data_IF_737589025867
#
_entry.id   IF_737589025867
#
_cell.length_a   1.000
_cell.length_b   1.000
_cell.length_c   1.000
_cell.angle_alpha   90.00
_cell.angle_beta   90.00
_cell.angle_gamma   90.00
#
_symmetry.space_group_name_H-M   'P 1'
#
loop_
_entity.id
_entity.type
_entity.pdbx_description
1 polymer ?
#
# COMPACT_ATOMS: atom_id res chain seq x y z
N UNK A 1 29.55 18.34 52.59
CA UNK A 1 29.06 17.81 50.95
C UNK A 1 30.33 16.62 50.18
N UNK A 2 29.77 15.41 50.33
CA UNK A 2 30.43 14.41 49.72
C UNK A 2 30.53 14.87 48.02
N UNK A 3 31.97 14.90 47.81
CA UNK A 3 31.73 15.02 46.35
C UNK A 3 32.01 13.72 45.43
N UNK A 4 30.38 14.36 44.68
CA UNK A 4 30.11 13.14 43.80
C UNK A 4 31.21 12.32 42.68
N UNK A 5 32.03 11.47 42.65
CA UNK A 5 33.01 11.10 41.87
C UNK A 5 32.38 10.39 40.91
N UNK A 6 32.16 10.70 39.62
CA UNK A 6 31.87 10.56 38.34
C UNK A 6 32.77 9.60 38.27
N UNK A 7 32.10 8.29 37.45
CA UNK A 7 33.04 7.05 37.51
C UNK A 7 33.55 7.19 35.75
N UNK A 8 34.69 6.43 36.07
CA UNK A 8 35.75 6.64 34.45
C UNK A 8 35.63 5.28 33.93
N UNK A 9 34.99 5.42 32.46
CA UNK A 9 35.01 4.35 31.67
C UNK A 9 36.36 4.39 31.50
N UNK A 10 37.29 2.86 31.74
CA UNK A 10 38.07 3.05 31.25
C UNK A 10 38.14 1.48 29.93
N UNK A 11 38.25 2.07 28.81
CA UNK A 11 38.36 0.95 28.13
C UNK A 11 39.70 0.49 27.53
N UNK A 12 40.23 -1.08 27.65
CA UNK A 12 41.40 -0.71 27.29
C UNK A 12 41.16 -1.82 26.16
N UNK A 13 41.92 -1.14 24.93
CA UNK A 13 42.36 -2.10 23.87
C UNK A 13 40.97 -1.88 22.22
N UNK A 14 40.46 -0.86 22.74
CA UNK A 14 39.26 -0.30 21.17
C UNK A 14 40.50 0.37 20.46
N UNK A 15 41.09 0.25 18.59
CA UNK A 15 41.45 1.35 17.57
C UNK A 15 39.65 0.78 17.00
N UNK A 16 39.81 2.04 16.63
CA UNK A 16 38.15 2.60 15.77
C UNK A 16 36.95 2.68 16.15
N UNK A 17 36.73 3.84 15.63
CA UNK A 17 35.50 5.01 15.58
C UNK A 17 33.92 4.27 15.43
N UNK A 18 34.08 2.78 15.93
CA UNK A 18 32.59 2.09 16.24
C UNK A 18 32.19 1.96 17.48
N UNK A 19 30.37 2.07 17.83
CA UNK A 19 29.96 2.11 18.73
C UNK A 19 30.17 0.67 18.88
N UNK A 20 30.81 0.52 20.54
CA UNK A 20 30.96 -0.69 21.15
C UNK A 20 29.73 -1.24 21.58
N UNK A 21 28.61 -2.28 20.99
CA UNK A 21 27.69 -2.90 20.91
C UNK A 21 28.02 -3.65 22.48
N UNK A 22 27.85 -3.48 23.40
CA UNK A 22 28.43 -4.39 24.21
C UNK A 22 27.10 -4.53 25.31
N UNK A 23 26.83 -5.93 25.63
CA UNK A 23 25.52 -5.95 26.84
C UNK A 23 26.13 -5.58 28.28
N UNK A 24 25.66 -4.56 28.55
CA UNK A 24 26.46 -4.13 29.97
C UNK A 24 24.82 -4.43 30.72
N UNK A 25 24.71 -5.37 31.96
CA UNK A 25 23.98 -5.62 32.91
C UNK A 25 24.30 -4.13 33.73
N UNK A 26 23.29 -3.23 34.22
CA UNK A 26 23.48 -2.28 34.78
C UNK A 26 23.71 -2.63 36.07
N UNK A 27 24.34 -2.82 37.08
CA UNK A 27 24.21 -3.12 38.62
C UNK A 27 23.72 -1.86 39.49
N UNK A 28 22.89 -2.03 40.28
CA UNK A 28 22.07 -0.99 40.81
C UNK A 28 22.58 -0.41 42.41
N UNK A 29 24.22 -1.02 42.28
CA UNK A 29 25.24 -0.59 43.37
C UNK A 29 26.10 0.99 42.84
N UNK A 30 25.90 2.09 43.36
CA UNK A 30 26.65 3.18 42.89
C UNK A 30 28.35 2.98 42.95
N UNK A 31 29.31 2.64 42.06
CA UNK A 31 30.68 2.27 42.18
C UNK A 31 31.37 0.50 41.83
N UNK A 32 30.25 0.09 41.28
CA UNK A 32 30.60 -1.41 41.36
C UNK A 32 31.29 -1.19 39.41
N UNK A 33 32.39 -2.41 39.57
CA UNK A 33 32.56 -2.70 37.94
C UNK A 33 31.56 -3.27 37.70
N UNK A 34 31.25 -2.56 36.11
CA UNK A 34 30.22 -3.69 35.25
C UNK A 34 31.16 -4.35 33.95
N UNK A 35 31.42 -5.14 34.21
CA UNK A 35 32.07 -6.45 33.19
C UNK A 35 31.18 -6.08 31.90
N UNK A 36 31.49 -5.96 31.02
CA UNK A 36 31.32 -5.46 29.38
C UNK A 36 31.88 -6.43 28.22
N UNK A 37 31.27 -7.72 28.28
CA UNK A 37 31.80 -8.84 27.35
C UNK A 37 31.46 -8.53 26.19
N UNK A 38 31.91 -8.37 24.93
CA UNK A 38 31.79 -8.50 23.53
C UNK A 38 32.12 -9.77 23.27
N UNK A 39 31.31 -10.61 23.09
CA UNK A 39 31.58 -12.27 22.18
C UNK A 39 32.41 -12.10 20.50
N UNK A 40 33.08 -13.02 20.76
CA UNK A 40 34.01 -13.19 19.66
C UNK A 40 33.42 -13.04 18.45
N UNK A 41 32.17 -12.88 18.40
CA UNK A 41 31.67 -12.47 16.54
C UNK A 41 30.54 -11.26 16.83
N UNK A 42 31.12 -10.28 16.19
CA UNK A 42 29.87 -9.00 16.30
C UNK A 42 29.28 -9.31 15.27
N UNK A 43 27.79 -9.00 14.96
CA UNK A 43 27.19 -9.07 14.02
C UNK A 43 26.54 -7.64 13.95
N UNK A 44 26.34 -6.74 12.64
CA UNK A 44 25.60 -5.90 12.44
C UNK A 44 24.35 -6.29 11.38
N UNK A 45 23.37 -5.94 12.13
CA UNK A 45 22.00 -5.54 11.08
C UNK A 45 21.51 -4.70 10.70
N UNK A 46 21.25 -4.48 9.09
CA UNK A 46 20.74 -3.40 8.51
C UNK A 46 19.67 -3.80 7.38
N UNK A 47 18.72 -2.78 7.21
CA UNK A 47 17.61 -3.08 5.57
C UNK A 47 18.39 -2.77 4.59
N UNK A 48 18.37 -3.73 3.44
CA UNK A 48 18.85 -3.70 2.21
C UNK A 48 17.89 -2.63 1.84
N UNK A 49 18.75 -2.28 0.65
CA UNK A 49 17.75 -1.13 -0.45
C UNK A 49 17.29 -2.12 -1.26
N UNK A 50 16.18 -1.77 -1.19
CA UNK A 50 14.51 -2.47 -2.18
C UNK A 50 14.92 -1.83 -4.04
N UNK A 51 15.00 -2.15 -4.81
CA UNK A 51 14.47 -2.04 -6.25
C UNK A 51 14.26 -0.64 -6.56
N UNK A 52 13.78 0.21 -5.38
CA UNK A 52 13.63 1.91 -5.73
C UNK A 52 14.58 2.40 -4.94
N UNK A 53 15.85 2.03 -4.45
CA UNK A 53 16.81 2.47 -3.81
C UNK A 53 16.69 3.17 -2.72
N UNK A 54 15.99 2.63 -1.81
CA UNK A 54 15.01 2.85 -0.15
C UNK A 54 15.19 1.54 0.50
N UNK A 55 14.92 1.59 1.83
CA UNK A 55 14.65 1.01 2.79
C UNK A 55 13.12 0.52 3.22
N UNK A 56 12.42 1.05 2.06
CA UNK A 56 11.04 0.40 2.68
C UNK A 56 10.56 -0.55 2.16
N UNK A 57 9.46 -1.44 2.79
CA UNK A 57 9.42 -3.07 2.26
C UNK A 57 8.43 -3.13 0.79
N UNK A 58 8.49 -4.25 0.61
CA UNK A 58 8.45 -4.85 -0.82
C UNK A 58 6.66 -5.29 -0.49
N UNK A 59 5.96 -5.10 -1.44
CA UNK A 59 4.88 -5.84 -1.42
C UNK A 59 4.88 -6.99 -2.68
N UNK A 60 5.16 -7.88 -2.59
CA UNK A 60 6.07 -8.99 -3.74
C UNK A 60 4.33 -8.82 -4.79
N UNK A 61 4.72 -9.41 -5.74
CA UNK A 61 3.43 -9.64 -7.30
C UNK A 61 2.82 -10.43 -6.96
N UNK A 62 3.65 -11.58 -6.19
CA UNK A 62 2.50 -12.63 -6.06
C UNK A 62 1.42 -12.66 -4.45
N UNK A 63 1.78 -11.81 -4.11
CA UNK A 63 1.17 -11.91 -2.53
C UNK A 63 -0.47 -11.14 -2.73
N UNK A 64 -1.40 -11.54 -2.12
CA UNK A 64 -2.48 -11.20 -1.93
C UNK A 64 -2.57 -10.52 -0.70
N UNK A 65 -3.88 -9.61 -0.44
CA UNK A 65 -4.64 -9.26 0.80
C UNK A 65 -5.15 -10.40 1.30
N UNK A 66 -4.59 -10.33 2.84
CA UNK A 66 -5.54 -11.43 3.85
C UNK A 66 -5.80 -10.94 5.35
N UNK A 67 -6.52 -11.08 5.35
CA UNK A 67 -7.80 -10.30 6.38
C UNK A 67 -7.41 -8.65 6.51
N UNK A 68 -7.41 -7.97 4.97
CA UNK A 68 -7.46 -6.93 4.83
C UNK A 68 -6.02 -6.02 5.34
N UNK A 69 -4.89 -7.09 5.40
CA UNK A 69 -3.43 -6.46 5.36
C UNK A 69 -2.79 -7.26 3.70
N UNK A 70 -1.88 -6.42 3.79
CA UNK A 70 -0.87 -6.58 2.64
C UNK A 70 0.47 -7.20 3.35
N UNK A 71 1.11 -8.14 2.70
CA UNK A 71 2.52 -8.51 3.42
C UNK A 71 3.36 -7.79 2.70
N UNK A 72 4.08 -7.45 3.91
CA UNK A 72 5.44 -6.86 3.68
C UNK A 72 6.73 -7.66 3.91
N UNK A 73 7.37 -7.37 2.73
CA UNK A 73 8.50 -8.05 2.46
C UNK A 73 9.83 -7.11 2.71
N UNK A 74 10.73 -7.37 3.92
CA UNK A 74 11.87 -6.65 3.96
C UNK A 74 13.23 -7.56 3.69
N UNK A 75 14.17 -7.12 2.83
CA UNK A 75 15.72 -8.10 3.04
C UNK A 75 16.21 -7.03 4.08
N UNK A 76 17.33 -8.27 4.72
CA UNK A 76 18.01 -7.82 5.46
C UNK A 76 19.46 -8.12 5.37
N UNK A 77 19.98 -7.57 6.01
CA UNK A 77 21.47 -7.95 5.68
C UNK A 77 22.41 -8.20 7.27
N UNK A 78 22.59 -9.34 7.29
CA UNK A 78 23.15 -9.43 8.10
C UNK A 78 25.28 -9.31 7.85
N UNK A 79 25.84 -8.72 9.03
CA UNK A 79 27.23 -8.77 8.40
C UNK A 79 27.99 -9.18 9.75
N UNK A 80 28.74 -9.80 10.13
CA UNK A 80 29.65 -10.91 10.61
C UNK A 80 31.28 -10.54 10.80
N UNK A 81 32.00 -10.25 11.88
CA UNK A 81 32.81 -9.62 11.80
C UNK A 81 33.48 -10.49 13.32
N UNK A 82 34.96 -10.89 13.34
CA UNK A 82 35.34 -11.75 14.39
C UNK A 82 36.09 -10.53 15.07
N UNK A 83 35.70 -10.11 16.92
CA UNK A 83 35.68 -9.25 17.54
C UNK A 83 37.32 -9.14 17.74
N UNK A 84 38.36 -10.23 17.34
CA UNK A 84 39.74 -10.19 18.11
C UNK A 84 40.33 -10.09 16.95
N UNK A 85 40.07 -9.93 15.54
CA UNK A 85 40.68 -9.30 14.59
C UNK A 85 40.49 -8.85 13.61
N UNK A 86 38.85 -8.51 13.49
CA UNK A 86 38.37 -7.47 12.75
C UNK A 86 38.54 -8.39 11.34
N UNK A 87 38.80 -9.53 11.35
CA UNK A 87 38.57 -10.28 10.01
C UNK A 87 37.00 -10.80 9.62
N UNK A 88 36.67 -11.32 8.53
CA UNK A 88 35.01 -11.36 8.11
C UNK A 88 34.93 -13.02 8.66
N UNK A 89 33.90 -13.07 9.33
CA UNK A 89 33.16 -14.32 9.94
C UNK A 89 32.68 -14.66 9.39
N UNK A 90 33.25 -15.41 7.85
CA UNK A 90 32.61 -17.21 6.93
C UNK A 90 32.55 -17.66 7.37
N UNK A 91 31.25 -18.73 6.74
CA UNK A 91 31.03 -19.79 7.18
C UNK A 91 29.92 -20.09 8.57
N UNK A 92 29.55 -18.74 9.07
CA UNK A 92 28.49 -18.51 10.25
C UNK A 92 27.31 -19.29 10.10
N UNK A 93 26.30 -19.44 11.02
CA UNK A 93 25.44 -19.68 10.95
C UNK A 93 24.80 -18.40 11.46
N UNK A 94 23.37 -17.91 12.12
CA UNK A 94 22.96 -17.04 12.43
C UNK A 94 21.32 -16.96 12.63
N UNK A 95 20.69 -17.20 13.64
CA UNK A 95 19.70 -17.32 14.62
C UNK A 95 19.23 -16.00 14.65
N UNK A 96 18.25 -15.24 13.95
CA UNK A 96 17.57 -13.86 13.79
C UNK A 96 16.22 -14.18 14.73
N UNK A 97 15.49 -13.50 15.67
CA UNK A 97 14.26 -13.53 15.94
C UNK A 97 13.71 -12.11 15.88
N UNK A 98 12.41 -12.09 15.80
CA UNK A 98 11.54 -10.78 16.04
C UNK A 98 10.99 -11.03 17.17
N UNK A 99 10.54 -10.14 17.34
CA UNK A 99 9.83 -9.62 19.02
C UNK A 99 8.57 -10.13 18.90
N UNK A 100 7.75 -9.77 17.40
CA UNK A 100 7.02 -10.30 17.34
C UNK A 100 5.96 -11.73 16.88
N UNK A 101 5.29 -12.79 17.04
CA UNK A 101 5.05 -14.09 16.84
C UNK A 101 4.34 -14.45 15.63
N UNK A 102 3.74 -13.19 14.65
CA UNK A 102 3.45 -13.41 13.70
C UNK A 102 4.66 -13.14 12.13
N UNK A 103 5.67 -12.63 12.71
CA UNK A 103 6.90 -12.75 12.00
C UNK A 103 7.44 -13.59 11.50
N UNK A 104 7.73 -13.64 10.43
CA UNK A 104 8.48 -14.96 9.35
C UNK A 104 9.70 -14.83 9.47
N UNK A 105 11.14 -15.25 9.80
CA UNK A 105 11.95 -14.88 9.53
C UNK A 105 12.48 -16.15 8.64
N UNK A 106 13.03 -16.03 7.20
CA UNK A 106 13.62 -16.41 5.80
C UNK A 106 15.14 -16.45 6.00
N UNK A 107 16.01 -17.09 6.11
CA UNK A 107 17.13 -17.35 6.01
C UNK A 107 18.01 -18.18 5.09
N UNK A 108 19.16 -17.60 4.22
CA UNK A 108 19.87 -18.04 3.45
C UNK A 108 20.62 -19.39 3.79
N UNK A 109 20.86 -19.49 4.95
CA UNK A 109 21.66 -20.83 5.63
C UNK A 109 22.67 -19.86 6.31
N UNK A 110 24.32 -20.02 6.03
CA UNK A 110 25.38 -19.54 6.12
C UNK A 110 26.37 -17.93 5.94
N UNK A 111 26.77 -17.55 6.48
CA UNK A 111 27.59 -15.99 6.20
C UNK A 111 28.68 -16.69 4.85
N UNK A 112 28.53 -16.13 3.72
CA UNK A 112 29.77 -16.11 2.63
C UNK A 112 31.18 -15.52 2.72
N UNK A 113 31.94 -15.40 1.92
CA UNK A 113 33.33 -15.25 1.97
C UNK A 113 33.50 -13.74 2.66
N UNK A 114 32.83 -12.83 2.54
CA UNK A 114 32.41 -11.57 3.20
C UNK A 114 31.97 -11.76 4.55
N UNK A 115 31.83 -12.59 4.84
CA UNK A 115 31.10 -12.41 6.18
C UNK A 115 29.60 -12.00 6.10
N UNK A 116 28.79 -12.12 5.13
CA UNK A 116 28.08 -11.16 4.98
C UNK A 116 26.50 -12.30 4.55
N UNK A 117 25.82 -12.37 5.02
CA UNK A 117 24.28 -13.66 5.01
C UNK A 117 23.05 -12.06 4.53
N UNK A 118 22.21 -12.54 4.10
CA UNK A 118 20.82 -12.35 3.34
C UNK A 118 19.74 -12.93 4.33
N UNK A 119 18.47 -12.60 5.40
CA UNK A 119 17.74 -12.84 5.84
C UNK A 119 16.12 -12.04 5.24
N UNK A 120 15.18 -12.54 5.11
CA UNK A 120 14.14 -11.95 4.45
C UNK A 120 12.89 -12.17 5.88
N UNK A 121 12.77 -10.91 5.99
CA UNK A 121 11.50 -10.79 6.79
C UNK A 121 10.06 -10.94 6.35
N UNK A 122 9.09 -11.52 6.48
CA UNK A 122 7.78 -11.64 5.67
C UNK A 122 6.60 -11.62 6.89
N UNK A 123 5.42 -10.85 6.76
CA UNK A 123 4.55 -10.69 8.06
C UNK A 123 3.78 -9.58 7.59
N UNK A 124 2.26 -9.64 7.91
CA UNK A 124 0.96 -9.16 7.31
C UNK A 124 0.88 -8.07 8.62
N UNK A 125 1.68 -7.86 9.51
CA UNK A 125 1.55 -6.77 10.91
C UNK A 125 2.22 -5.64 10.57
N UNK A 126 1.58 -4.77 10.50
CA UNK A 126 1.80 -3.17 10.48
C UNK A 126 2.63 -2.97 11.90
N UNK A 127 3.49 -1.68 12.04
CA UNK A 127 4.21 -1.23 13.01
C UNK A 127 5.08 -1.36 13.64
N UNK A 128 6.05 -1.29 14.57
CA UNK A 128 7.10 -1.70 15.42
C UNK A 128 7.73 -2.64 15.74
N UNK A 129 8.58 -3.01 15.20
CA UNK A 129 9.06 -4.42 15.84
C UNK A 129 10.45 -4.26 15.88
N UNK A 130 11.47 -5.38 16.51
CA UNK A 130 12.87 -5.27 16.71
C UNK A 130 13.59 -6.73 15.96
N UNK A 131 14.30 -6.86 15.58
CA UNK A 131 14.98 -8.28 15.22
C UNK A 131 16.21 -7.84 15.98
N UNK A 132 16.80 -9.89 16.47
CA UNK A 132 17.80 -9.57 17.30
C UNK A 132 18.09 -11.32 16.94
N UNK A 133 19.49 -11.43 17.38
CA UNK A 133 20.29 -12.11 17.28
C UNK A 133 20.26 -13.04 18.60
N UNK A 134 20.02 -14.44 18.00
CA UNK A 134 20.00 -15.12 19.60
C UNK A 134 20.94 -16.43 19.32
N UNK A 135 21.75 -16.70 17.92
CA UNK A 135 23.09 -17.13 18.47
C UNK A 135 24.08 -17.28 19.36
N UNK A 136 24.50 -18.07 20.24
CA UNK A 136 25.92 -18.25 21.18
C UNK A 136 26.77 -17.67 20.43
N UNK A 137 27.64 -17.14 21.28
CA UNK A 137 29.00 -16.47 21.19
C UNK A 137 28.89 -15.43 19.74
N UNK A 138 27.58 -14.56 19.64
CA UNK A 138 27.20 -13.76 18.83
C UNK A 138 26.56 -12.62 19.80
N UNK A 139 27.45 -11.29 19.62
CA UNK A 139 27.17 -10.33 19.82
C UNK A 139 26.37 -9.26 18.53
N UNK A 140 25.42 -8.54 18.85
CA UNK A 140 24.57 -7.76 18.14
C UNK A 140 23.23 -6.76 18.37
N UNK A 141 22.72 -5.72 18.18
CA UNK A 141 22.20 -4.67 18.61
C UNK A 141 21.09 -5.20 17.84
N UNK A 142 20.03 -5.11 18.72
CA UNK A 142 18.69 -5.10 18.00
C UNK A 142 18.54 -3.88 17.13
N UNK A 143 17.94 -4.75 15.84
CA UNK A 143 17.87 -4.10 14.31
C UNK A 143 15.51 -3.29 14.88
N UNK A 144 15.85 -2.32 14.84
CA UNK A 144 14.42 -1.52 14.69
C UNK A 144 13.82 -1.40 13.98
N UNK A 145 12.45 -2.12 13.42
CA UNK A 145 12.54 -1.82 12.06
C UNK A 145 10.44 -1.09 12.27
N UNK A 146 10.08 0.08 11.54
CA UNK A 146 8.97 0.29 11.38
C UNK A 146 8.46 -0.03 10.07
N UNK A 147 6.86 -0.91 10.45
CA UNK A 147 6.29 -1.24 9.33
C UNK A 147 4.93 -0.46 8.91
N UNK A 148 4.83 0.43 8.03
CA UNK A 148 3.59 1.09 7.63
C UNK A 148 3.47 1.14 6.21
N UNK A 149 3.99 2.14 5.58
CA UNK A 149 4.41 2.43 4.13
C UNK A 149 4.88 0.88 3.22
N UNK A 150 4.44 0.51 2.26
CA UNK A 150 5.86 -0.34 1.42
C UNK A 150 5.10 -0.25 -0.25
N UNK A 151 6.06 -0.59 -1.07
CA UNK A 151 6.25 -0.62 -2.63
C UNK A 151 5.58 -1.83 -3.06
N UNK A 152 4.62 -1.67 -3.97
CA UNK A 152 4.02 -2.96 -4.74
C UNK A 152 5.53 -2.95 -5.97
N UNK A 153 5.63 -4.16 -5.84
CA UNK A 153 6.58 -4.78 -6.71
C UNK A 153 5.96 -4.42 -8.34
N UNK A 154 5.09 -4.85 -8.44
CA UNK A 154 4.31 -4.59 -9.70
C UNK A 154 3.57 -3.16 -10.07
N UNK A 155 4.16 -3.03 -11.32
CA UNK A 155 3.89 -1.77 -12.05
C UNK A 155 1.87 -1.78 -12.09
N UNK A 156 1.31 -0.57 -11.77
CA UNK A 156 -0.21 -0.75 -11.79
C UNK A 156 -0.43 -0.21 -13.35
N UNK A 157 -1.57 -0.65 -14.18
CA UNK A 157 -2.07 -0.27 -14.96
C UNK A 157 -3.27 1.09 -14.74
N UNK A 158 -2.85 2.02 -15.02
CA UNK A 158 -3.26 2.96 -14.65
C UNK A 158 -4.34 3.85 -15.50
N UNK A 159 -5.95 4.06 -15.64
CA UNK A 159 -7.04 4.29 -15.83
C UNK A 159 -8.20 5.35 -15.49
N UNK A 160 -9.05 5.92 -16.18
CA UNK A 160 -9.99 6.62 -15.70
C UNK A 160 -11.92 6.34 -15.91
N UNK A 161 -12.37 6.33 -14.98
CA UNK A 161 -13.73 6.40 -15.31
C UNK A 161 -14.58 7.73 -14.80
N UNK A 162 -15.40 7.43 -14.97
CA UNK A 162 -17.01 8.74 -14.57
C UNK A 162 -17.95 8.26 -14.16
N UNK A 163 -18.52 9.20 -14.04
CA UNK A 163 -20.31 9.06 -13.93
C UNK A 163 -20.57 9.93 -15.33
N UNK A 164 -21.92 9.64 -15.80
CA UNK A 164 -22.30 10.55 -17.06
C UNK A 164 -22.79 12.09 -16.11
N UNK A 165 -22.54 12.88 -17.17
CA UNK A 165 -23.49 14.52 -16.81
C UNK A 165 -24.35 14.47 -18.20
N UNK A 166 -25.86 14.96 -17.44
CA UNK A 166 -26.58 15.48 -18.00
C UNK A 166 -26.76 16.32 -19.58
N UNK A 167 -25.34 17.45 -19.25
CA UNK A 167 -24.97 18.43 -20.31
C UNK A 167 -24.30 17.53 -21.48
N UNK A 168 -23.89 16.44 -21.16
CA UNK A 168 -23.43 16.00 -22.51
C UNK A 168 -24.55 14.96 -23.44
N UNK A 169 -25.54 15.01 -23.15
CA UNK A 169 -26.52 14.30 -23.41
C UNK A 169 -27.69 15.22 -24.53
N UNK A 170 -28.33 14.52 -25.32
CA UNK A 170 -28.99 15.12 -26.20
C UNK A 170 -30.57 14.21 -25.84
N UNK A 171 -31.72 14.53 -26.91
CA UNK A 171 -32.87 14.15 -26.37
C UNK A 171 -34.17 15.00 -26.22
N UNK A 172 -35.27 14.22 -26.28
CA UNK A 172 -36.35 15.56 -25.48
C UNK A 172 -36.23 15.43 -24.21
N UNK A 173 -36.68 16.23 -23.02
CA UNK A 173 -37.41 16.08 -21.39
C UNK A 173 -38.03 15.10 -21.32
N UNK A 174 -37.92 14.26 -20.84
CA UNK A 174 -39.02 12.80 -20.14
C UNK A 174 -38.85 12.82 -19.02
N UNK A 175 -40.06 12.07 -17.79
CA UNK A 175 -39.84 11.70 -16.87
C UNK A 175 -39.36 10.91 -16.49
N UNK A 176 -38.53 10.68 -15.75
CA UNK A 176 -38.34 9.33 -15.02
C UNK A 176 -38.66 9.22 -13.86
N UNK A 177 -39.14 7.51 -13.62
CA UNK A 177 -39.87 7.41 -12.54
C UNK A 177 -39.12 6.97 -10.95
N UNK A 178 -39.69 8.21 -10.24
CA UNK A 178 -38.83 8.63 -8.79
C UNK A 178 -38.21 9.54 -8.56
N UNK A 179 -38.26 10.34 -9.62
CA UNK A 179 -37.78 11.65 -10.15
C UNK A 179 -38.74 13.14 -10.65
N UNK A 180 -38.64 14.33 -9.60
CA UNK A 180 -39.40 15.10 -10.12
C UNK A 180 -39.31 16.06 -10.77
N UNK A 181 -38.11 15.97 -11.62
CA UNK A 181 -37.49 17.22 -12.76
C UNK A 181 -37.42 16.04 -14.02
N UNK A 182 -37.65 16.95 -15.17
CA UNK A 182 -37.62 15.91 -16.05
C UNK A 182 -36.11 16.15 -16.84
N UNK A 183 -35.78 15.38 -17.54
CA UNK A 183 -34.47 14.95 -17.34
C UNK A 183 -33.91 14.34 -19.19
N UNK A 184 -33.12 14.55 -19.90
CA UNK A 184 -32.74 14.30 -21.26
C UNK A 184 -33.06 12.72 -21.57
N UNK A 185 -33.73 12.29 -22.30
CA UNK A 185 -33.60 10.47 -22.43
C UNK A 185 -33.16 10.18 -22.38
N UNK A 186 -32.12 10.02 -23.43
CA UNK A 186 -30.59 9.23 -23.16
C UNK A 186 -29.73 9.41 -21.87
N UNK A 187 -29.65 10.83 -21.39
CA UNK A 187 -29.77 10.62 -20.16
C UNK A 187 -30.37 9.25 -19.06
N UNK A 188 -30.75 9.27 -18.99
CA UNK A 188 -31.73 8.30 -18.13
C UNK A 188 -31.59 7.20 -18.86
N UNK A 189 -32.07 6.39 -20.17
CA UNK A 189 -32.11 5.28 -20.36
C UNK A 189 -31.29 5.18 -21.53
N UNK A 190 -30.24 6.00 -21.92
CA UNK A 190 -29.50 5.22 -23.27
C UNK A 190 -28.65 4.24 -22.40
N UNK A 191 -27.17 4.01 -23.42
CA UNK A 191 -26.70 3.00 -23.31
C UNK A 191 -25.43 3.49 -22.53
N UNK A 192 -24.89 4.90 -22.39
CA UNK A 192 -24.29 5.94 -22.00
C UNK A 192 -24.79 6.86 -20.91
N UNK A 193 -26.15 6.69 -20.53
CA UNK A 193 -26.49 7.13 -19.42
C UNK A 193 -26.30 6.86 -18.28
N UNK A 194 -27.33 6.66 -17.12
CA UNK A 194 -27.51 6.44 -15.95
C UNK A 194 -27.52 4.91 -15.89
N UNK A 195 -28.34 3.96 -16.90
CA UNK A 195 -28.24 2.50 -17.11
C UNK A 195 -27.14 2.38 -17.18
N UNK A 196 -25.92 2.52 -17.43
CA UNK A 196 -24.86 1.92 -17.73
C UNK A 196 -23.80 2.44 -16.59
N UNK A 197 -24.08 3.44 -16.38
CA UNK A 197 -23.09 3.92 -15.52
C UNK A 197 -23.41 4.12 -13.84
N UNK A 198 -24.78 3.57 -13.60
CA UNK A 198 -25.21 3.67 -12.83
C UNK A 198 -25.76 4.74 -11.78
N UNK A 199 -25.12 5.78 -12.31
CA UNK A 199 -25.16 7.55 -11.30
C UNK A 199 -24.87 8.32 -12.95
N UNK A 200 -25.58 9.54 -12.73
CA UNK A 200 -25.38 10.63 -13.45
C UNK A 200 -25.65 11.73 -12.73
N UNK A 201 -24.94 13.01 -12.76
CA UNK A 201 -24.92 14.24 -12.50
C UNK A 201 -25.91 15.07 -13.42
N UNK A 202 -27.04 15.53 -13.17
CA UNK A 202 -28.28 16.59 -13.53
C UNK A 202 -27.45 17.90 -13.98
N UNK A 203 -28.45 18.61 -14.91
CA UNK A 203 -27.66 20.30 -15.14
C UNK A 203 -27.87 21.02 -13.71
N UNK A 204 -28.24 20.52 -12.70
CA UNK A 204 -28.89 21.44 -11.30
C UNK A 204 -27.35 20.94 -10.47
N UNK A 205 -26.71 20.00 -11.11
CA UNK A 205 -25.50 19.49 -10.15
C UNK A 205 -25.88 18.82 -9.24
N UNK A 206 -27.44 18.18 -9.28
CA UNK A 206 -27.65 16.85 -8.06
C UNK A 206 -27.47 15.55 -9.14
N UNK A 207 -27.29 14.40 -7.90
CA UNK A 207 -26.49 13.55 -8.58
C UNK A 207 -28.41 12.46 -8.67
N UNK A 208 -28.07 11.75 -9.80
CA UNK A 208 -29.20 10.72 -9.86
C UNK A 208 -28.41 9.47 -9.97
N UNK A 209 -28.99 8.22 -9.03
CA UNK A 209 -28.85 7.06 -9.48
C UNK A 209 -29.71 5.94 -9.94
N UNK A 210 -29.32 4.94 -10.39
CA UNK A 210 -30.52 3.99 -11.00
C UNK A 210 -30.91 3.34 -9.62
N UNK A 211 -31.98 3.49 -9.57
CA UNK A 211 -33.14 2.66 -8.58
C UNK A 211 -33.02 0.98 -8.60
N UNK A 212 -33.89 1.11 -9.68
CA UNK A 212 -33.91 -0.43 -10.39
C UNK A 212 -34.16 -0.35 -11.99
N UNK A 213 -33.87 -1.46 -12.70
CA UNK A 213 -34.40 -1.56 -14.49
C UNK A 213 -34.68 -3.09 -13.93
N UNK A 214 -35.63 -3.15 -14.30
CA UNK A 214 -36.58 -4.40 -14.89
C UNK A 214 -36.77 -4.52 -15.66
N UNK A 215 -35.71 -5.10 -16.87
CA UNK A 215 -35.75 -5.28 -18.00
C UNK A 215 -34.67 -5.45 -18.93
N UNK A 216 -34.22 -5.60 -19.99
CA UNK A 216 -33.37 -6.04 -21.16
C UNK A 216 -32.77 -4.20 -21.90
N UNK A 217 -31.53 -4.58 -22.20
CA UNK A 217 -31.07 -3.86 -22.97
C UNK A 217 -31.69 -3.80 -24.58
N UNK A 218 -32.62 -3.05 -25.15
CA UNK A 218 -32.56 -2.78 -26.13
C UNK A 218 -31.29 -2.64 -27.18
N UNK A 219 -31.13 -3.37 -27.67
CA UNK A 219 -30.15 -3.42 -28.99
C UNK A 219 -30.51 -3.00 -29.66
N UNK A 220 -29.47 -1.98 -30.58
CA UNK A 220 -29.84 -0.83 -32.13
C UNK A 220 -29.09 -1.87 -32.95
N UNK A 221 -29.68 -1.56 -34.50
CA UNK A 221 -29.28 -2.41 -35.77
C UNK A 221 -28.54 -3.38 -36.18
N UNK A 222 -27.00 -3.02 -34.99
CA UNK A 222 -25.79 -3.59 -34.78
C UNK A 222 -25.50 -4.62 -33.68
N UNK A 223 -26.87 -4.90 -33.23
CA UNK A 223 -26.89 -5.93 -31.48
C UNK A 223 -26.04 -5.46 -30.53
N UNK A 224 -25.74 -3.98 -30.88
CA UNK A 224 -25.33 -3.23 -29.09
C UNK A 224 -26.50 -2.89 -28.00
N UNK A 225 -26.21 -2.98 -27.08
CA UNK A 225 -26.82 -2.04 -26.40
C UNK A 225 -27.48 -0.62 -26.53
N UNK A 226 -28.39 -0.35 -26.30
CA UNK A 226 -28.89 1.30 -27.48
C UNK A 226 -29.16 2.31 -26.03
N UNK A 227 -30.57 1.42 -25.29
CA UNK A 227 -31.07 2.33 -24.24
C UNK A 227 -32.13 0.88 -23.16
N UNK A 228 -32.62 1.55 -22.31
CA UNK A 228 -33.81 0.91 -21.53
C UNK A 228 -35.14 1.36 -21.33
N UNK A 229 -36.08 0.60 -21.30
CA UNK A 229 -37.68 0.67 -21.03
C UNK A 229 -38.03 1.59 -20.14
N UNK A 230 -38.54 3.09 -19.81
CA UNK A 230 -39.01 3.78 -18.94
C UNK A 230 -39.96 3.12 -18.36
N UNK A 231 -40.29 2.71 -18.80
CA UNK A 231 -41.66 2.00 -17.49
C UNK A 231 -40.81 0.95 -16.76
N UNK A 232 -39.59 0.42 -16.98
CA UNK A 232 -39.72 -0.57 -15.77
C UNK A 232 -38.18 -0.26 -15.27
N UNK A 233 -37.71 1.10 -15.35
CA UNK A 233 -36.57 1.72 -14.68
C UNK A 233 -36.81 2.87 -13.90
N UNK A 234 -36.41 2.84 -13.19
CA UNK A 234 -36.63 4.19 -12.00
C UNK A 234 -35.27 4.23 -11.22
N UNK A 235 -35.47 5.56 -10.83
CA UNK A 235 -34.25 6.79 -10.34
C UNK A 235 -34.33 7.41 -9.16
N UNK A 236 -33.51 7.59 -8.35
CA UNK A 236 -33.92 8.38 -7.20
C UNK A 236 -32.24 9.40 -7.17
N UNK A 237 -32.75 10.39 -6.55
CA UNK A 237 -31.47 11.70 -6.07
C UNK A 237 -31.28 11.33 -5.10
N UNK A 238 -29.77 11.08 -5.49
CA UNK A 238 -28.61 11.13 -3.93
C UNK A 238 -27.48 11.91 -3.81
N UNK A 239 -27.45 12.41 -2.50
CA UNK A 239 -26.44 13.27 -2.08
C UNK A 239 -24.38 13.05 -2.62
N UNK A 240 -24.35 12.21 -3.09
CA UNK A 240 -23.13 11.31 -3.87
C UNK A 240 -22.89 10.65 -4.83
N UNK A 241 -22.12 10.52 -5.68
CA UNK A 241 -21.78 8.63 -6.04
C UNK A 241 -20.95 7.61 -4.80
N UNK A 242 -21.77 6.54 -5.24
CA UNK A 242 -21.02 5.30 -3.93
C UNK A 242 -20.78 4.17 -5.15
N UNK A 243 -19.34 4.36 -4.11
CA UNK A 243 -18.14 2.94 -4.90
C UNK A 243 -19.35 1.95 -3.99
N UNK A 244 -18.24 0.81 -4.00
CA UNK A 244 -18.60 -0.90 -3.56
C UNK A 244 -18.23 -0.35 -1.73
N UNK A 245 -17.15 0.14 -1.62
CA UNK A 245 -16.80 0.58 -0.16
C UNK A 245 -16.93 1.93 0.55
N UNK A 246 -17.04 3.03 -0.18
CA UNK A 246 -17.17 4.01 0.29
C UNK A 246 -17.94 5.25 -1.04
N UNK A 247 -18.11 6.31 -0.16
CA UNK A 247 -18.02 7.15 -1.52
C UNK A 247 -17.22 7.62 -2.13
N UNK A 248 -17.17 7.99 -3.50
CA UNK A 248 -16.63 8.68 -4.54
C UNK A 248 -16.50 9.34 -4.58
N UNK A 249 -15.12 9.78 -4.86
CA UNK A 249 -15.14 12.22 -4.79
C UNK A 249 -13.77 12.08 -6.37
N UNK A 250 -13.94 13.19 -6.85
CA UNK A 250 -13.01 13.25 -7.62
C UNK A 250 -11.42 13.77 -7.17
N UNK A 251 -10.29 12.83 -7.81
CA UNK A 251 -9.19 13.17 -7.54
C UNK A 251 -8.95 13.05 -6.49
N UNK A 252 -9.30 11.86 -5.80
CA UNK A 252 -9.60 11.13 -4.19
C UNK A 252 -10.03 9.31 -4.07
N UNK A 253 -10.89 9.17 -5.01
CA UNK A 253 -11.95 8.03 -5.11
C UNK A 253 -10.80 7.41 -6.48
N UNK A 254 -10.46 6.10 -6.11
CA UNK A 254 -9.61 4.79 -7.08
C UNK A 254 -11.25 3.82 -6.89
N UNK A 255 -11.02 2.95 -8.05
CA UNK A 255 -11.69 1.67 -8.08
C UNK A 255 -10.15 0.48 -8.30
N UNK A 256 -10.32 -0.37 -7.32
CA UNK A 256 -8.89 -1.43 -7.67
C UNK A 256 -10.05 -3.21 -7.50
N UNK A 257 -9.05 -4.14 -7.25
CA UNK A 257 -8.73 -5.32 -7.26
C UNK A 257 -8.71 -5.36 -5.25
N UNK A 258 -9.57 -6.10 -5.06
CA UNK A 258 -9.65 -5.84 -3.68
C UNK A 258 -8.82 -7.06 -2.72
N UNK A 259 -7.98 -8.23 -3.78
CA UNK A 259 -7.27 -8.99 -3.27
C UNK A 259 -5.61 -8.24 -3.46
N UNK A 260 -5.67 -7.16 -4.47
CA UNK A 260 -4.03 -6.96 -4.45
C UNK A 260 -4.32 -5.37 -3.56
N UNK A 261 -5.12 -4.35 -3.35
CA UNK A 261 -5.15 -3.14 -2.14
C UNK A 261 -6.30 -3.57 -1.81
N UNK A 262 -6.16 -3.62 -0.67
CA UNK A 262 -7.31 -3.23 0.67
C UNK A 262 -8.81 -2.27 0.38
N UNK A 263 -10.14 -2.71 0.59
CA UNK A 263 -10.83 -1.84 0.90
C UNK A 263 -10.37 -0.55 1.97
N UNK A 264 -10.75 0.48 0.99
CA UNK A 264 -10.42 1.98 1.97
C UNK A 264 -8.90 2.28 2.12
N UNK A 265 -8.34 1.32 1.93
CA UNK A 265 -6.53 1.52 1.90
C UNK A 265 -5.99 3.01 1.04
N UNK A 266 -5.22 3.60 1.32
CA UNK A 266 -4.52 4.60 1.13
C UNK A 266 -3.31 4.27 0.49
N UNK A 267 -3.63 5.01 -0.90
CA UNK A 267 -1.98 4.67 -1.87
C UNK A 267 -1.42 6.08 -2.49
N UNK A 268 -0.16 6.20 -2.86
CA UNK A 268 0.33 7.07 -3.52
C UNK A 268 0.64 6.76 -5.19
N UNK A 269 0.23 7.14 -5.96
CA UNK A 269 0.38 6.76 -7.09
C UNK A 269 1.40 7.39 -8.34
N UNK A 270 2.52 7.26 -8.71
CA UNK A 270 2.99 8.13 -9.43
C UNK A 270 3.00 8.86 -10.58
N UNK A 271 2.92 9.92 -10.20
CA UNK A 271 2.27 11.37 -11.57
C UNK A 271 0.57 11.37 -11.12
N UNK A 272 0.18 11.03 -10.07
CA UNK A 272 -0.97 11.06 -9.64
C UNK A 272 -1.38 11.70 -8.26
N UNK A 273 -0.66 10.95 -7.21
CA UNK A 273 -0.97 11.45 -6.17
C UNK A 273 -1.69 10.49 -5.28
N UNK A 274 -1.83 11.10 -4.00
CA UNK A 274 -2.88 10.04 -3.09
C UNK A 274 -3.89 9.74 -3.84
N UNK A 275 -4.59 8.44 -3.25
CA UNK A 275 -5.98 7.95 -3.62
C UNK A 275 -6.46 7.03 -2.36
N UNK A 276 -7.65 6.85 -2.70
CA UNK A 276 -8.48 5.46 -1.61
C UNK A 276 -8.97 4.67 -2.39
N UNK A 277 -8.97 3.53 -2.06
CA UNK A 277 -9.71 2.30 -2.56
C UNK A 277 -11.48 2.40 -2.27
N UNK A 278 -11.75 3.83 -2.47
CA UNK A 278 -13.78 3.63 -2.04
C UNK A 278 -14.28 2.65 -3.33
N UNK A 279 -13.54 2.05 -4.27
CA UNK A 279 -14.96 1.57 -5.37
C UNK A 279 -14.31 -0.12 -6.01
N UNK A 280 -14.57 -0.65 -6.56
CA UNK A 280 -14.06 -1.97 -7.62
C UNK A 280 -15.07 -2.08 -9.18
N UNK A 281 -14.31 -2.40 -10.07
CA UNK A 281 -14.82 -2.43 -11.42
C UNK A 281 -14.78 -3.93 -11.57
N UNK A 282 -15.42 -4.57 -11.96
CA UNK A 282 -15.16 -6.23 -12.90
C UNK A 282 -14.05 -6.42 -14.02
N UNK A 283 -13.24 -5.27 -14.17
CA UNK A 283 -12.35 -5.13 -14.93
C UNK A 283 -11.70 -4.81 -14.32
N UNK A 284 -11.36 -4.44 -12.95
CA UNK A 284 -10.13 -3.98 -12.61
C UNK A 284 -9.55 -4.73 -11.44
N UNK A 285 -8.66 -6.20 -12.58
CA UNK A 285 -8.34 -7.21 -11.73
C UNK A 285 -7.09 -6.97 -11.55
N UNK A 286 -6.31 -7.59 -10.48
CA UNK A 286 -4.84 -7.27 -10.03
C UNK A 286 -4.37 -6.46 -10.50
N UNK A 287 -3.20 -5.59 -10.86
CA UNK A 287 -2.39 -4.91 -11.48
C UNK A 287 -3.52 -3.72 -11.90
N UNK A 288 -4.45 -3.42 -11.91
CA UNK A 288 -5.20 -2.32 -12.40
C UNK A 288 -5.84 -1.53 -11.09
N UNK A 289 -5.80 -0.01 -11.74
CA UNK A 289 -6.66 0.68 -10.72
C UNK A 289 -7.10 1.86 -12.00
N UNK A 290 -8.20 2.51 -11.75
CA UNK A 290 -9.08 2.87 -11.90
C UNK A 290 -9.28 4.73 -11.48
N UNK A 291 -8.85 5.65 -12.02
CA UNK A 291 -9.10 6.80 -11.07
C UNK A 291 -10.53 7.34 -11.25
N UNK A 292 -11.31 7.77 -10.29
CA UNK A 292 -12.59 8.40 -10.47
C UNK A 292 -12.33 10.15 -11.04
N UNK A 293 -12.73 10.44 -12.25
CA UNK A 293 -12.61 11.43 -13.02
C UNK A 293 -13.57 12.69 -12.54
N UNK A 294 -14.79 12.03 -12.29
CA UNK A 294 -15.75 13.21 -11.77
C UNK A 294 -17.20 12.94 -12.86
N UNK A 295 -17.58 13.79 -13.40
CA UNK A 295 -18.79 13.73 -14.25
C UNK A 295 -18.73 14.37 -15.81
N UNK A 296 -19.07 13.71 -16.41
CA UNK A 296 -18.87 13.63 -17.99
C UNK A 296 -17.74 14.01 -18.74
N UNK A 297 -18.09 13.96 -20.02
CA UNK A 297 -16.83 14.06 -20.87
C UNK A 297 -15.78 14.84 -20.51
N UNK A 298 -15.90 15.97 -20.21
CA UNK A 298 -15.29 17.01 -20.17
C UNK A 298 -13.68 16.73 -19.25
N UNK A 299 -14.13 15.91 -17.85
CA UNK A 299 -12.74 14.94 -17.25
C UNK A 299 -11.92 14.23 -17.13
N UNK A 300 -12.85 13.25 -18.48
CA UNK A 300 -12.56 12.59 -19.80
C UNK A 300 -11.25 13.28 -20.31
N UNK A 301 -11.71 14.32 -21.32
CA UNK A 301 -10.86 14.71 -21.99
C UNK A 301 -9.36 15.27 -21.23
N UNK A 302 -10.04 15.80 -20.65
CA UNK A 302 -8.41 16.76 -19.37
C UNK A 302 -7.50 14.88 -18.82
N UNK A 303 -8.41 14.55 -18.24
CA UNK A 303 -7.29 13.02 -17.85
C UNK A 303 -6.68 12.34 -19.03
N UNK A 304 -6.95 11.86 -20.23
CA UNK A 304 -6.84 11.90 -21.46
C UNK A 304 -5.72 12.45 -21.85
N UNK A 305 -5.43 14.11 -22.19
CA UNK A 305 -4.62 14.99 -22.25
C UNK A 305 -3.52 14.99 -21.29
N UNK A 306 -3.45 14.52 -20.07
CA UNK A 306 -2.50 14.57 -19.26
C UNK A 306 -1.31 13.37 -19.35
N UNK A 307 -2.05 12.52 -20.26
CA UNK A 307 -0.84 11.41 -20.87
C UNK A 307 -0.69 10.17 -19.46
N UNK A 308 -1.47 10.29 -18.45
CA UNK A 308 -1.64 9.46 -16.94
C UNK A 308 -2.47 8.46 -17.84
N UNK A 309 -3.14 8.41 -18.51
CA UNK A 309 -4.12 6.94 -18.84
C UNK A 309 -3.77 6.15 -19.67
N UNK A 310 -4.03 4.79 -19.22
CA UNK A 310 -3.21 3.59 -19.82
C UNK A 310 -1.70 3.45 -19.73
N UNK A 311 -0.91 3.99 -18.85
CA UNK A 311 0.30 4.24 -18.60
C UNK A 311 0.72 3.00 -17.34
N UNK A 312 1.75 2.63 -17.23
CA UNK A 312 1.89 1.38 -15.93
C UNK A 312 2.89 2.73 -14.73
N UNK A 313 2.43 2.62 -13.45
CA UNK A 313 2.78 3.52 -12.89
C UNK A 313 3.41 3.00 -11.61
N UNK A 314 4.09 3.37 -11.06
CA UNK A 314 4.39 2.59 -9.14
C UNK A 314 3.57 3.28 -8.27
N UNK A 315 3.13 2.21 -7.08
CA UNK A 315 2.32 2.58 -6.50
C UNK A 315 2.53 2.47 -5.06
N UNK A 316 2.90 3.37 -4.17
CA UNK A 316 3.25 3.27 -2.78
C UNK A 316 1.97 3.14 -1.86
N UNK A 317 1.45 1.76 -0.70
CA UNK A 317 0.63 1.76 0.13
C UNK A 317 1.09 2.56 0.70
N UNK A 318 0.18 3.03 1.67
CA UNK A 318 0.43 3.99 2.94
C UNK A 318 -0.54 3.75 4.38
N UNK A 319 -1.38 2.42 4.08
CA UNK A 319 -2.31 1.79 5.30
C UNK A 319 -3.54 2.27 4.77
N UNK A 320 -4.55 1.93 5.79
CA UNK A 320 -5.66 2.53 5.51
C UNK A 320 -6.14 3.69 6.92
#
# INVERSE_FOLDING_TARGET
MQSIKTPILKFTGAHMADAIIATANTNSTPGSIVDVSVEGIVCRLSIEKNKYFDTLPIIPTAARVENEKILYRVKVKAELVQHSNGKMACGQALNIKSNRSADKIISNGRTDSEGIMFLTLETYEAGSLELSSSTPGVTSASLKIVLKDAWYESLFLITGYNVCNEIDFSGPLVEGTGLQEKHKEDFLFGARGIPMQGTGMDTNGKYISLLHMRGHWIANSRGAPDHVLSQDTAFQYVSAVKGKFGLVKENHSIAVDPHVIPPRAQVDIDGVGLRFADDKGSKIVSYHIDNFLGSGKAVVQVWLSEGVNGTHRRVKFLGD
#
